data_IF_512959893457
#
_entry.id   IF_512959893457
#
_cell.length_a   1.000
_cell.length_b   1.000
_cell.length_c   1.000
_cell.angle_alpha   90.00
_cell.angle_beta   90.00
_cell.angle_gamma   90.00
#
_symmetry.space_group_name_H-M   'P 1'
#
loop_
_entity.id
_entity.type
_entity.pdbx_description
1 polymer ?
#
# COMPACT_ATOMS: atom_id res chain seq x y z
N UNK A 1 -1.51 18.41 -14.84
CA UNK A 1 -0.67 17.78 -14.23
C UNK A 1 -0.61 16.22 -14.84
N UNK A 2 0.20 15.31 -14.94
CA UNK A 2 0.12 13.57 -15.70
C UNK A 2 -1.12 13.31 -14.64
N UNK A 3 -1.19 12.10 -15.60
CA UNK A 3 -2.08 11.62 -14.44
C UNK A 3 -1.36 10.76 -13.07
N UNK A 4 -0.30 10.51 -13.29
CA UNK A 4 0.29 10.07 -12.18
C UNK A 4 0.62 11.10 -10.95
N UNK A 5 0.73 12.24 -11.33
CA UNK A 5 0.90 13.76 -9.89
C UNK A 5 -0.59 13.31 -9.63
N UNK A 6 -1.73 13.31 -10.72
CA UNK A 6 -3.07 13.50 -9.65
C UNK A 6 -3.28 11.92 -8.62
N UNK A 7 -2.54 10.66 -8.99
CA UNK A 7 -2.83 9.58 -8.30
C UNK A 7 -2.30 10.25 -7.33
N UNK A 8 -0.95 10.26 -7.35
CA UNK A 8 0.38 10.91 -6.23
C UNK A 8 -0.62 11.80 -5.17
N UNK A 9 -1.46 12.88 -5.37
CA UNK A 9 -2.18 13.79 -4.96
C UNK A 9 -3.17 13.43 -4.22
N UNK A 10 -3.82 12.47 -4.78
CA UNK A 10 -5.37 11.59 -4.13
C UNK A 10 -4.45 10.97 -3.04
N UNK A 11 -3.59 10.25 -3.35
CA UNK A 11 -3.04 9.65 -2.02
C UNK A 11 -2.39 10.09 -0.90
N UNK A 12 -2.02 11.64 -1.00
CA UNK A 12 -1.55 12.67 -0.44
C UNK A 12 -2.66 13.22 0.71
N UNK A 13 -3.86 13.39 -0.08
CA UNK A 13 -5.24 13.81 0.32
C UNK A 13 -5.62 12.77 1.39
N UNK A 14 -5.10 11.51 0.66
CA UNK A 14 -5.93 10.08 2.06
C UNK A 14 -4.89 9.96 3.17
N UNK A 15 -3.79 10.39 2.91
CA UNK A 15 -2.69 10.16 3.94
C UNK A 15 -3.25 11.82 5.18
N UNK A 16 -3.12 12.41 4.67
CA UNK A 16 -3.83 13.59 5.10
C UNK A 16 -4.89 13.70 5.81
N UNK A 17 -5.74 13.28 5.59
CA UNK A 17 -7.28 12.84 6.69
C UNK A 17 -6.83 11.71 7.56
N UNK A 18 -5.84 10.83 7.54
CA UNK A 18 -5.36 9.92 8.61
C UNK A 18 -4.13 10.22 9.48
N UNK A 19 -4.53 11.83 9.18
CA UNK A 19 -3.05 12.35 10.09
C UNK A 19 -1.50 12.00 9.78
N UNK A 20 -1.46 11.20 8.56
CA UNK A 20 -0.30 10.47 8.52
C UNK A 20 0.81 11.25 8.12
N UNK A 21 2.32 11.38 8.11
CA UNK A 21 3.59 11.83 7.60
C UNK A 21 3.86 11.20 6.39
N UNK A 22 3.64 11.83 5.23
CA UNK A 22 4.15 11.26 3.60
C UNK A 22 5.90 11.74 3.71
N UNK A 23 6.43 10.28 3.04
CA UNK A 23 7.70 10.35 2.39
C UNK A 23 7.35 10.47 1.21
N UNK A 24 7.24 11.57 0.46
CA UNK A 24 6.87 12.01 -1.06
C UNK A 24 7.41 10.83 -2.33
N UNK A 25 8.84 10.88 -1.81
CA UNK A 25 9.54 9.85 -2.88
C UNK A 25 9.47 8.64 -2.78
N UNK A 26 9.34 8.14 -1.77
CA UNK A 26 8.84 6.62 -1.02
C UNK A 26 7.49 6.48 -1.87
N UNK A 27 6.52 7.33 -1.76
CA UNK A 27 5.19 6.77 -2.01
C UNK A 27 5.01 6.84 -3.89
N UNK A 28 5.84 7.99 -4.26
CA UNK A 28 6.36 7.50 -5.97
C UNK A 28 7.09 6.46 -5.91
N UNK A 29 7.94 6.01 -5.66
CA UNK A 29 8.53 4.50 -5.85
C UNK A 29 7.66 3.63 -6.11
N UNK A 30 6.28 3.16 -4.61
CA UNK A 30 5.79 2.82 -4.41
C UNK A 30 4.59 2.56 -5.13
N UNK A 31 4.10 4.01 -5.84
CA UNK A 31 3.19 4.33 -7.10
C UNK A 31 3.85 3.35 -8.37
N UNK A 32 4.98 3.91 -8.42
CA UNK A 32 5.63 3.83 -10.29
C UNK A 32 5.58 2.46 -10.15
N UNK A 33 6.29 1.30 -8.92
CA UNK A 33 5.94 -0.03 -8.95
C UNK A 33 5.16 -0.95 -9.05
N UNK A 34 3.53 -0.27 -8.43
CA UNK A 34 2.41 -0.48 -9.13
C UNK A 34 2.60 -0.69 -10.18
N UNK A 35 2.58 0.11 -11.37
CA UNK A 35 2.62 0.05 -12.27
C UNK A 35 0.87 1.00 -12.72
N UNK A 36 0.69 0.54 -13.89
CA UNK A 36 -0.47 0.78 -14.38
C UNK A 36 -2.24 0.47 -12.90
N UNK A 37 -1.77 -0.41 -12.29
CA UNK A 37 -2.76 -0.96 -11.64
C UNK A 37 -3.08 -0.14 -11.00
N UNK A 38 -2.48 1.73 -10.72
CA UNK A 38 -3.06 2.54 -9.76
C UNK A 38 -3.94 3.18 -10.47
N UNK A 39 -4.10 3.18 -11.71
CA UNK A 39 -5.47 3.41 -12.23
C UNK A 39 -6.40 3.13 -12.44
N UNK A 40 -6.40 1.75 -12.21
CA UNK A 40 -7.57 0.39 -12.42
C UNK A 40 -8.71 1.04 -10.60
N UNK A 41 -9.78 0.89 -11.11
CA UNK A 41 -10.62 1.14 -9.62
C UNK A 41 -10.64 0.24 -8.70
N UNK A 42 -10.80 -0.90 -9.48
CA UNK A 42 -11.16 -2.23 -8.53
C UNK A 42 -9.54 -2.54 -7.90
N UNK A 43 -8.32 -2.70 -8.75
CA UNK A 43 -6.98 -2.85 -8.19
C UNK A 43 -6.61 -1.65 -7.91
N UNK A 44 -6.58 -0.14 -7.52
CA UNK A 44 -6.19 0.64 -7.18
C UNK A 44 -6.64 0.63 -5.00
N UNK A 45 -7.81 -0.27 -4.96
CA UNK A 45 -7.61 -0.68 -3.47
C UNK A 45 -7.68 -1.71 -2.85
N UNK A 46 -7.81 -2.14 -1.57
CA UNK A 46 -6.95 -3.17 -0.71
C UNK A 46 -8.95 -3.13 0.27
N UNK A 47 -9.30 -4.61 0.28
CA UNK A 47 -9.95 -4.56 1.12
C UNK A 47 -9.34 -5.56 2.36
N UNK A 48 -9.59 -4.93 3.41
CA UNK A 48 -8.82 -5.60 4.71
C UNK A 48 -9.55 -7.09 5.48
N UNK A 49 -10.72 -6.65 4.98
CA UNK A 49 -12.26 -7.84 5.31
C UNK A 49 -12.25 -9.26 4.28
N UNK A 50 -11.22 -8.73 3.09
CA UNK A 50 -11.07 -10.26 2.02
C UNK A 50 -10.11 -10.90 2.21
N UNK A 51 -9.95 -11.75 3.03
CA UNK A 51 -8.99 -12.74 2.82
C UNK A 51 -8.16 -13.06 2.11
N UNK A 52 -8.69 -13.36 0.66
CA UNK A 52 -7.78 -13.64 -0.53
C UNK A 52 -7.27 -12.65 -1.35
N UNK A 53 -7.85 -10.75 -0.67
CA UNK A 53 -7.49 -9.82 -1.04
C UNK A 53 -5.81 -9.88 -0.37
N UNK A 54 -5.55 -10.13 0.63
CA UNK A 54 -4.68 -10.13 1.68
C UNK A 54 -3.73 -11.03 1.19
N UNK A 55 -4.08 -12.07 1.06
CA UNK A 55 -2.94 -13.55 0.86
C UNK A 55 -2.47 -13.07 -0.30
N UNK A 56 -3.19 -12.41 -1.50
CA UNK A 56 -2.13 -11.73 -2.92
C UNK A 56 -1.69 -10.63 -2.53
N UNK A 57 -1.57 -9.60 -1.53
CA UNK A 57 -0.90 -8.70 -1.07
C UNK A 57 0.50 -9.58 -0.62
N UNK A 58 0.38 -10.25 0.11
CA UNK A 58 1.48 -11.07 1.40
C UNK A 58 2.39 -11.59 -0.23
N UNK A 59 1.68 -12.43 -0.90
CA UNK A 59 2.45 -12.98 -2.04
C UNK A 59 2.87 -12.52 -3.46
N UNK A 60 1.91 -11.38 -3.49
CA UNK A 60 2.61 -11.18 -5.04
C UNK A 60 3.19 -9.77 -4.83
N UNK A 61 2.86 -8.79 -3.52
CA UNK A 61 3.95 -7.78 -2.91
C UNK A 61 5.10 -8.21 -2.49
N UNK A 62 4.51 -8.37 -1.26
CA UNK A 62 5.84 -8.66 -0.13
C UNK A 62 6.67 -9.91 -0.35
N UNK A 63 6.18 -11.25 -0.79
CA UNK A 63 6.87 -12.08 -1.36
C UNK A 63 7.57 -12.29 -2.39
N UNK A 64 7.05 -12.19 -3.88
CA UNK A 64 7.42 -11.95 -4.58
C UNK A 64 8.14 -10.92 -5.30
N UNK A 65 7.85 -9.57 -4.82
CA UNK A 65 8.33 -8.46 -5.41
C UNK A 65 9.23 -7.61 -4.50
N UNK A 66 9.06 -7.16 -3.18
CA UNK A 66 9.90 -6.88 -2.29
C UNK A 66 11.11 -8.31 -1.11
N UNK A 67 10.90 -9.42 -1.98
CA UNK A 67 11.94 -10.57 -1.82
C UNK A 67 11.38 -11.26 -0.35
N UNK A 68 10.75 -11.11 0.38
CA UNK A 68 10.69 -11.66 1.68
C UNK A 68 10.03 -12.90 1.90
N UNK A 69 10.51 -13.56 3.32
CA UNK A 69 10.40 -15.11 2.96
C UNK A 69 9.22 -15.02 3.51
N UNK A 70 8.61 -16.00 3.68
CA UNK A 70 7.21 -16.51 4.18
C UNK A 70 7.00 -16.52 5.20
N UNK A 71 6.57 -15.38 6.04
CA UNK A 71 6.68 -15.73 7.74
C UNK A 71 5.33 -14.55 8.46
N UNK A 72 5.17 -15.67 9.65
CA UNK A 72 3.66 -14.85 10.26
C UNK A 72 4.00 -13.41 10.65
N UNK A 73 5.04 -12.96 10.35
CA UNK A 73 5.39 -11.07 10.55
C UNK A 73 4.52 -10.61 9.34
N UNK A 74 4.73 -10.77 8.01
CA UNK A 74 3.75 -10.48 7.34
C UNK A 74 2.57 -10.12 7.44
N UNK A 75 1.75 -11.67 7.52
CA UNK A 75 0.49 -10.88 8.18
C UNK A 75 0.35 -10.47 9.31
N UNK A 76 0.92 -10.27 10.63
CA UNK A 76 1.06 -9.22 11.53
C UNK A 76 0.71 -7.73 11.19
N UNK A 77 2.23 -7.84 10.25
CA UNK A 77 1.98 -6.37 9.26
C UNK A 77 1.11 -5.96 8.48
N UNK A 78 0.08 -6.55 7.56
CA UNK A 78 -0.70 -6.75 7.13
C UNK A 78 -1.75 -6.15 7.94
N UNK A 79 -2.61 -6.54 9.07
CA UNK A 79 -2.95 -6.69 9.99
C UNK A 79 -3.08 -5.59 10.48
N UNK A 80 -1.85 -4.71 11.08
CA UNK A 80 -1.54 -3.89 11.53
C UNK A 80 -1.59 -2.62 10.61
N UNK A 81 -1.35 -2.91 9.33
CA UNK A 81 -1.89 -1.55 8.73
C UNK A 81 -2.80 -1.66 7.85
N UNK A 82 -4.13 -2.37 8.15
CA UNK A 82 -5.51 -2.91 7.91
C UNK A 82 -5.64 -1.89 8.84
N UNK A 83 -5.70 -2.42 10.45
CA UNK A 83 -6.13 -1.24 11.37
C UNK A 83 -5.31 0.36 11.38
N UNK A 84 -4.25 0.18 11.06
CA UNK A 84 -3.47 1.95 10.94
C UNK A 84 -4.44 2.74 9.76
N UNK A 85 -4.60 2.44 8.35
CA UNK A 85 -5.58 2.70 7.90
C UNK A 85 -7.37 3.16 8.40
N UNK A 86 -7.16 2.81 9.39
CA UNK A 86 -8.64 2.82 10.05
C UNK A 86 -10.14 2.00 9.10
N UNK A 87 -10.55 1.00 10.34
CA UNK A 87 -11.27 -0.07 9.98
C UNK A 87 -12.83 0.70 9.17
N UNK A 88 -13.25 1.88 9.73
CA UNK A 88 -14.15 2.65 8.97
C UNK A 88 -13.99 3.50 7.80
N UNK A 89 -12.60 3.33 6.88
CA UNK A 89 -12.21 3.91 5.87
C UNK A 89 -12.76 2.76 4.79
N UNK A 90 -13.48 3.55 4.06
CA UNK A 90 -13.92 2.60 3.07
C UNK A 90 -13.00 2.07 1.55
N UNK A 91 -12.20 3.29 1.75
CA UNK A 91 -11.29 3.77 0.57
C UNK A 91 -9.87 3.59 0.76
N UNK A 92 -9.42 1.93 0.93
CA UNK A 92 -7.73 1.63 1.14
C UNK A 92 -7.24 2.15 -0.08
N UNK A 93 -6.52 2.71 -0.36
CA UNK A 93 -5.91 2.86 -1.38
C UNK A 93 -4.30 2.07 -1.24
N UNK A 94 -4.40 1.26 -2.27
CA UNK A 94 -3.53 -0.05 -2.60
C UNK A 94 -2.19 0.67 -2.36
N UNK A 95 -2.11 1.80 -2.87
CA UNK A 95 -0.36 2.36 -2.98
C UNK A 95 0.00 3.00 -1.58
N UNK A 96 -1.26 3.34 -0.79
CA UNK A 96 -1.16 3.78 0.29
C UNK A 96 -0.78 2.58 1.39
N UNK A 97 -1.40 1.47 1.21
CA UNK A 97 -1.53 0.31 1.99
C UNK A 97 0.21 -0.19 1.69
N UNK A 98 0.86 -0.02 0.64
CA UNK A 98 2.05 -1.04 0.61
C UNK A 98 3.17 -0.29 0.53
N UNK A 99 3.04 1.14 0.66
CA UNK A 99 3.78 2.07 1.46
C UNK A 99 4.23 2.07 2.83
N UNK A 100 2.66 1.74 3.67
CA UNK A 100 3.16 1.60 5.25
C UNK A 100 3.29 0.30 5.33
N UNK A 101 3.07 -0.82 4.19
CA UNK A 101 3.83 -1.99 4.74
C UNK A 101 5.40 -1.86 4.67
N UNK A 102 5.75 -1.34 3.21
CA UNK A 102 7.31 -0.93 3.14
C UNK A 102 8.01 -0.40 4.20
N UNK A 103 7.61 0.91 4.64
CA UNK A 103 7.97 1.82 5.71
C UNK A 103 7.85 0.71 7.24
N UNK A 104 6.80 -0.50 7.56
CA UNK A 104 6.44 -1.00 8.98
C UNK A 104 7.77 -2.16 8.62
N UNK A 105 8.22 -2.64 7.53
CA UNK A 105 9.02 -3.69 7.25
C UNK A 105 10.13 -3.65 6.86
N UNK A 106 10.65 -2.06 7.13
CA UNK A 106 11.87 -1.73 6.84
C UNK A 106 12.31 -2.19 5.31
N UNK A 107 11.45 -1.65 4.21
CA UNK A 107 11.44 -2.23 2.63
C UNK A 107 11.56 -1.35 1.92
N UNK A 108 12.54 0.20 1.82
CA UNK A 108 12.00 1.02 1.07
C UNK A 108 13.38 1.10 0.49
N UNK A 109 14.39 0.25 0.67
CA UNK A 109 15.34 -0.30 -0.45
C UNK A 109 15.42 -1.17 -1.67
N UNK A 110 14.64 -1.75 -1.52
CA UNK A 110 13.59 -2.85 -2.47
C UNK A 110 12.71 -1.95 -3.98
N UNK A 111 12.73 -0.58 -3.84
CA UNK A 111 11.53 -0.04 -4.55
C UNK A 111 12.62 0.68 -5.92
#
# INVERSE_FOLDING_TARGET
>A
MSKFDEAIDKYKASMSKMSMSVDEDLLKKVAKALGPSIYNADAAMVSCSDKEELARVKERFLIKKLGMADSPKLDEAISAVCQEMGTSNRQKHRAVFNYLLVKKLGQESKL
#
